data_IF_954313922332
#
_entry.id   IF_954313922332
#
_cell.length_a   1.000
_cell.length_b   1.000
_cell.length_c   1.000
_cell.angle_alpha   90.00
_cell.angle_beta   90.00
_cell.angle_gamma   90.00
#
_symmetry.space_group_name_H-M   'P 1'
#
loop_
_entity.id
_entity.type
_entity.pdbx_description
1 polymer ?
#
# COMPACT_ATOMS: atom_id res chain seq x y z
N UNK A 1 0.84 23.79 -12.75
CA UNK A 1 -0.17 22.50 -12.62
C UNK A 1 0.02 21.74 -13.14
N UNK A 2 0.45 20.66 -13.49
CA UNK A 2 0.15 19.53 -14.63
C UNK A 2 -1.00 18.66 -14.55
N UNK A 3 -1.79 18.14 -15.36
CA UNK A 3 -3.02 17.63 -15.27
C UNK A 3 -2.54 16.18 -14.79
N UNK A 4 -1.33 15.65 -14.36
CA UNK A 4 -0.51 14.33 -14.19
C UNK A 4 -1.22 14.27 -12.46
N UNK A 5 -1.44 12.89 -12.01
CA UNK A 5 -1.47 12.62 -10.40
C UNK A 5 -0.99 11.31 -10.00
N UNK A 6 -0.89 11.67 -8.52
CA UNK A 6 -0.49 9.93 -8.19
C UNK A 6 -1.52 9.29 -7.98
N UNK A 7 -1.81 8.39 -7.45
CA UNK A 7 -3.24 7.36 -7.29
C UNK A 7 -2.78 6.58 -5.79
N UNK A 8 -3.23 7.02 -4.64
CA UNK A 8 -2.77 6.11 -3.36
C UNK A 8 -4.29 5.62 -2.93
N UNK A 9 -4.06 3.92 -3.08
CA UNK A 9 -5.16 2.95 -2.69
C UNK A 9 -5.17 2.43 -1.58
N UNK A 10 -5.85 1.64 -0.94
CA UNK A 10 -5.81 1.05 0.39
C UNK A 10 -7.18 0.62 0.27
N UNK A 11 -7.34 -0.98 0.47
CA UNK A 11 -8.81 -1.78 0.48
C UNK A 11 -9.48 -1.39 1.93
N UNK A 12 -10.75 -1.53 1.67
CA UNK A 12 -11.72 -1.29 3.29
C UNK A 12 -12.73 -1.88 3.67
N UNK A 13 -12.55 -3.12 2.68
CA UNK A 13 -13.25 -4.31 3.14
C UNK A 13 -12.02 -5.09 3.53
N UNK A 14 -12.80 -5.82 4.62
CA UNK A 14 -11.79 -7.25 5.59
C UNK A 14 -13.02 -8.47 5.74
N UNK A 15 -12.01 -8.91 5.93
CA UNK A 15 -12.39 -10.82 6.88
C UNK A 15 -12.67 -9.95 8.41
N UNK A 16 -14.06 -10.56 8.86
CA UNK A 16 -14.28 -10.26 10.08
C UNK A 16 -14.10 -8.55 10.48
N UNK A 17 -12.76 -8.66 11.76
CA UNK A 17 -13.05 -6.99 12.27
C UNK A 17 -11.79 -6.44 11.46
N UNK A 18 -10.86 -6.82 10.86
CA UNK A 18 -9.75 -6.17 9.54
C UNK A 18 -9.24 -5.05 10.49
N UNK A 19 -8.54 -5.15 11.45
CA UNK A 19 -8.02 -4.10 12.34
C UNK A 19 -6.83 -3.97 11.38
N UNK A 20 -5.60 -4.64 11.89
CA UNK A 20 -5.10 -4.74 11.61
C UNK A 20 -4.38 -4.84 9.44
N UNK A 21 -5.67 -5.60 9.23
CA UNK A 21 -5.87 -5.55 7.58
C UNK A 21 -7.27 -5.35 7.10
N UNK A 22 -7.67 -3.94 6.63
CA UNK A 22 -6.92 -3.00 6.43
C UNK A 22 -7.34 -1.95 7.35
N UNK A 23 -7.79 -1.59 8.59
CA UNK A 23 -8.16 -0.20 8.96
C UNK A 23 -6.95 0.47 9.31
N UNK A 24 -5.48 0.15 9.83
CA UNK A 24 -4.44 0.47 9.47
C UNK A 24 -4.32 1.19 8.16
N UNK A 25 -3.95 0.82 7.29
CA UNK A 25 -4.03 0.93 5.57
C UNK A 25 -5.10 2.49 5.46
N UNK A 26 -6.54 2.25 5.88
CA UNK A 26 -7.02 3.00 5.83
C UNK A 26 -6.65 4.40 6.32
N UNK A 27 -6.33 4.30 7.87
CA UNK A 27 -6.27 5.44 8.94
C UNK A 27 -4.81 6.03 8.23
N UNK A 28 -3.65 5.42 7.48
CA UNK A 28 -2.54 6.09 7.63
C UNK A 28 -2.86 6.33 6.06
N UNK A 29 -3.36 6.28 5.21
CA UNK A 29 -4.15 6.90 3.76
C UNK A 29 -4.73 8.25 3.83
N UNK A 30 -5.98 8.37 4.83
CA UNK A 30 -6.18 9.39 5.66
C UNK A 30 -5.80 10.38 5.98
N UNK A 31 -4.24 9.81 6.93
CA UNK A 31 -3.56 10.57 7.20
C UNK A 31 -2.91 11.15 6.33
N UNK A 32 -1.93 11.28 5.45
CA UNK A 32 -1.44 11.07 4.32
C UNK A 32 -2.79 12.44 3.33
N UNK A 33 -3.88 12.16 3.24
CA UNK A 33 -4.05 12.77 2.65
C UNK A 33 -4.80 14.18 3.72
N UNK A 34 -4.91 14.32 4.73
CA UNK A 34 -4.61 15.88 5.51
C UNK A 34 -3.08 16.10 5.17
N UNK A 35 -2.12 15.79 5.82
CA UNK A 35 -1.03 15.97 5.56
C UNK A 35 -0.85 16.75 3.97
N UNK A 36 -0.99 16.21 3.25
CA UNK A 36 -1.00 16.12 1.93
C UNK A 36 -1.51 17.77 0.90
N UNK A 37 -3.31 17.64 1.38
CA UNK A 37 -3.96 18.91 1.40
C UNK A 37 -3.59 20.26 1.81
N UNK A 38 -2.45 20.03 2.69
CA UNK A 38 -2.19 21.49 3.61
C UNK A 38 -1.10 22.24 2.48
N UNK A 39 -0.59 21.29 1.37
CA UNK A 39 0.98 21.31 0.48
C UNK A 39 0.30 21.79 -0.81
N UNK A 40 1.25 23.05 -1.00
CA UNK A 40 1.67 23.19 -2.47
C UNK A 40 1.57 22.16 -3.73
N UNK A 41 1.23 21.14 -3.89
CA UNK A 41 2.10 19.66 -4.91
C UNK A 41 2.03 20.12 -6.52
N UNK A 42 2.91 20.10 -7.18
CA UNK A 42 2.93 19.81 -8.59
C UNK A 42 1.92 19.09 -9.32
N UNK A 43 1.92 17.95 -8.69
CA UNK A 43 0.86 16.83 -8.99
C UNK A 43 -0.52 16.67 -8.63
N UNK A 44 -1.88 16.65 -8.78
CA UNK A 44 -2.62 15.71 -8.13
C UNK A 44 -2.44 14.76 -7.56
N UNK A 45 -3.16 14.57 -6.04
CA UNK A 45 -3.57 13.00 -5.45
C UNK A 45 -4.51 12.82 -5.57
N UNK A 46 -4.56 11.60 -6.20
CA UNK A 46 -5.97 11.16 -6.04
C UNK A 46 -6.03 9.89 -5.25
N UNK A 47 -7.17 9.68 -4.14
CA UNK A 47 -6.95 8.87 -3.14
C UNK A 47 -8.09 7.90 -3.57
N UNK A 48 -8.30 6.60 -3.11
CA UNK A 48 -9.36 5.83 -3.44
C UNK A 48 -9.02 4.59 -2.64
N UNK A 49 -10.56 3.97 -1.84
CA UNK A 49 -10.67 2.79 -1.18
C UNK A 49 -11.14 2.01 -1.91
N UNK A 50 -10.68 0.66 -2.21
CA UNK A 50 -11.14 -0.43 -2.57
C UNK A 50 -12.37 -1.06 -2.30
N UNK A 51 -13.12 -1.41 -2.25
CA UNK A 51 -14.35 -2.52 -1.63
C UNK A 51 -14.12 -4.16 -2.71
N UNK A 52 -14.67 -4.77 -1.84
CA UNK A 52 -14.19 -5.93 -2.70
C UNK A 52 -12.46 -7.36 -2.60
N UNK A 53 -11.87 -6.24 -2.00
CA UNK A 53 -10.62 -7.03 -1.64
C UNK A 53 -10.59 -7.88 -1.45
N UNK A 54 -11.10 -8.27 -0.16
CA UNK A 54 -10.99 -9.50 0.59
C UNK A 54 -12.17 -10.87 0.24
N UNK A 55 -13.54 -9.87 -0.11
CA UNK A 55 -14.40 -11.19 -0.52
C UNK A 55 -14.65 -11.37 -1.53
N UNK A 56 -14.15 -9.94 -2.76
CA UNK A 56 -14.62 -10.13 -3.99
C UNK A 56 -13.34 -10.31 -5.25
N UNK A 57 -12.17 -10.65 -4.83
CA UNK A 57 -10.96 -10.85 -5.23
C UNK A 57 -10.62 -9.39 -6.30
N UNK A 58 -10.58 -8.65 -5.52
CA UNK A 58 -9.87 -7.26 -6.12
C UNK A 58 -11.27 -6.59 -7.01
N UNK A 59 -12.77 -6.87 -6.68
CA UNK A 59 -13.07 -6.45 -7.87
C UNK A 59 -13.11 -4.74 -8.30
N UNK A 60 -13.59 -4.19 -6.45
CA UNK A 60 -13.64 -2.75 -6.63
C UNK A 60 -12.02 -2.16 -7.33
N UNK A 61 -11.30 -2.79 -7.14
CA UNK A 61 -10.13 -2.05 -8.14
C UNK A 61 -10.05 -2.70 -9.65
N UNK A 62 -10.07 -3.62 -9.85
CA UNK A 62 -10.39 -4.25 -11.12
C UNK A 62 -11.35 -3.08 -11.72
N UNK A 63 -12.02 -3.02 -11.27
CA UNK A 63 -13.68 -1.97 -12.14
C UNK A 63 -13.10 -0.86 -12.24
N UNK A 64 -12.78 -0.01 -11.33
CA UNK A 64 -12.05 1.17 -11.01
C UNK A 64 -10.83 1.24 -12.37
N UNK A 65 -10.14 0.39 -12.54
CA UNK A 65 -8.91 0.21 -13.52
C UNK A 65 -9.40 0.23 -15.04
N UNK A 66 -10.72 -0.77 -15.36
CA UNK A 66 -11.48 -0.25 -16.24
C UNK A 66 -11.64 0.70 -16.69
N UNK A 67 -12.83 1.11 -15.96
CA UNK A 67 -13.80 2.36 -15.84
C UNK A 67 -12.65 3.68 -16.49
N UNK A 68 -11.59 3.63 -15.84
CA UNK A 68 -10.85 4.80 -15.80
C UNK A 68 -9.60 4.47 -16.86
N UNK A 69 -9.70 3.40 -17.16
CA UNK A 69 -8.32 3.26 -18.11
C UNK A 69 -7.61 4.28 -19.09
N UNK A 70 -8.73 4.96 -20.02
CA UNK A 70 -7.80 5.82 -20.13
C UNK A 70 -6.90 6.92 -19.69
N UNK A 71 -7.62 7.65 -18.76
CA UNK A 71 -7.70 8.39 -17.60
C UNK A 71 -6.09 8.07 -16.89
N UNK A 72 -5.91 6.98 -16.15
CA UNK A 72 -4.86 6.09 -15.83
C UNK A 72 -3.37 5.97 -16.66
N UNK A 73 -3.63 6.07 -17.85
CA UNK A 73 -2.60 5.53 -18.96
C UNK A 73 -2.06 7.19 -19.21
N UNK A 74 -3.11 7.88 -19.72
CA UNK A 74 -2.54 9.25 -19.91
C UNK A 74 -2.16 9.82 -18.44
N UNK A 75 -2.48 9.88 -17.51
CA UNK A 75 -2.63 10.95 -16.04
C UNK A 75 -1.93 10.42 -15.24
N UNK A 76 -1.66 9.08 -14.90
CA UNK A 76 -1.32 8.53 -13.44
C UNK A 76 0.09 7.81 -13.75
N UNK A 77 0.43 8.96 -12.88
CA UNK A 77 2.32 8.93 -13.22
C UNK A 77 2.80 7.77 -12.03
N UNK A 78 2.12 7.59 -10.69
CA UNK A 78 2.52 6.62 -9.79
C UNK A 78 1.25 6.20 -9.41
N UNK A 79 1.37 4.47 -9.34
CA UNK A 79 0.03 3.77 -8.31
C UNK A 79 1.03 3.39 -6.77
N UNK A 80 0.04 3.80 -5.84
CA UNK A 80 1.00 3.99 -4.63
C UNK A 80 -0.04 2.78 -3.92
N UNK A 81 -0.16 1.74 -3.13
CA UNK A 81 -1.08 0.63 -2.40
C UNK A 81 -0.08 0.57 -0.98
N UNK A 82 -1.50 0.98 -0.36
CA UNK A 82 -0.99 0.87 1.19
C UNK A 82 -1.59 0.17 1.75
N UNK A 83 -1.19 -0.98 2.54
CA UNK A 83 -1.87 -2.36 2.99
C UNK A 83 -1.55 -2.45 4.42
N UNK A 84 -1.88 -2.64 5.45
CA UNK A 84 -1.85 -3.05 6.89
C UNK A 84 -0.73 -2.30 7.81
N UNK A 85 0.09 -1.45 7.49
CA UNK A 85 1.45 -0.76 8.09
C UNK A 85 1.02 -0.69 9.24
N UNK A 86 0.06 -1.11 10.16
CA UNK A 86 0.21 -1.05 11.83
C UNK A 86 0.07 -2.41 12.25
N UNK A 87 0.65 -3.20 11.71
CA UNK A 87 0.29 -4.66 12.40
C UNK A 87 1.71 -4.70 13.37
N UNK A 88 1.24 -5.39 14.87
CA UNK A 88 1.92 -5.41 15.74
C UNK A 88 3.55 -6.33 15.55
N UNK A 89 4.43 -5.99 16.20
CA UNK A 89 5.93 -6.60 15.60
C UNK A 89 5.75 -6.54 14.23
N UNK A 90 5.79 -5.22 13.56
CA UNK A 90 6.25 -4.83 12.04
C UNK A 90 7.18 -3.76 12.37
N UNK A 91 8.51 -3.70 12.55
CA UNK A 91 9.42 -2.77 12.89
C UNK A 91 10.42 -2.73 11.57
N UNK A 92 10.29 -2.94 10.12
CA UNK A 92 10.70 -2.40 9.36
C UNK A 92 9.66 -2.50 7.78
N UNK A 93 10.14 -1.27 7.11
CA UNK A 93 9.37 -1.15 6.19
C UNK A 93 10.09 -1.82 4.33
N UNK A 94 9.76 -2.56 4.03
CA UNK A 94 9.86 -2.52 1.87
C UNK A 94 8.95 -2.37 1.39
N UNK A 95 9.42 -2.55 0.18
CA UNK A 95 8.09 -2.41 -1.14
C UNK A 95 8.73 -3.31 -2.17
N UNK A 96 7.14 -3.59 -2.81
CA UNK A 96 7.22 -4.56 -3.96
C UNK A 96 7.30 -2.92 -5.34
N UNK A 97 7.80 -3.10 -6.20
CA UNK A 97 7.57 -1.80 -7.29
C UNK A 97 8.07 -2.49 -8.93
N UNK A 98 7.14 -1.69 -9.64
CA UNK A 98 7.77 -1.88 -10.71
C UNK A 98 8.73 -0.93 -11.56
N UNK A 99 9.65 -1.68 -12.25
CA UNK A 99 10.95 -1.29 -12.78
C UNK A 99 11.59 -0.13 -12.41
N UNK A 100 12.27 0.73 -12.89
CA UNK A 100 13.54 1.72 -12.70
C UNK A 100 13.63 2.47 -11.02
N UNK A 101 12.37 2.88 -10.08
CA UNK A 101 11.67 3.52 -9.25
C UNK A 101 12.83 2.91 -8.03
N UNK A 102 13.05 1.66 -7.93
CA UNK A 102 13.12 0.79 -6.82
C UNK A 102 14.50 1.42 -6.00
N UNK A 103 15.14 1.80 -7.14
CA UNK A 103 16.75 2.63 -5.91
C UNK A 103 16.23 3.44 -5.60
N UNK A 104 15.76 4.32 -5.84
CA UNK A 104 15.62 6.01 -5.92
C UNK A 104 14.25 5.57 -4.67
N UNK A 105 13.48 5.02 -4.54
CA UNK A 105 12.42 4.60 -3.27
C UNK A 105 13.19 4.22 -2.56
N UNK A 106 13.97 3.20 -2.51
CA UNK A 106 14.66 2.58 -1.15
C UNK A 106 15.72 3.52 -0.45
N UNK A 107 16.27 4.08 -1.31
CA UNK A 107 17.25 5.06 -0.68
C UNK A 107 16.09 6.49 -0.27
N UNK A 108 14.77 7.02 -0.61
CA UNK A 108 13.89 8.06 -0.12
C UNK A 108 13.65 6.93 1.27
N UNK A 109 13.01 5.88 1.36
CA UNK A 109 12.40 4.74 2.67
C UNK A 109 14.07 4.86 3.39
N UNK A 110 15.32 4.55 3.27
CA UNK A 110 16.69 4.58 4.16
C UNK A 110 16.74 5.98 5.24
N UNK A 111 15.93 6.83 3.95
CA UNK A 111 16.46 8.38 5.25
C UNK A 111 15.26 9.15 5.73
N UNK A 112 14.18 8.12 5.46
CA UNK A 112 12.61 8.54 6.58
C UNK A 112 12.84 7.65 7.48
N UNK A 113 13.71 6.43 7.57
CA UNK A 113 13.25 5.40 8.37
C UNK A 113 13.78 5.02 9.43
N UNK A 114 15.62 5.62 8.80
CA UNK A 114 16.89 5.20 9.34
C UNK A 114 16.97 3.85 9.24
N UNK A 115 16.28 2.72 8.67
CA UNK A 115 16.60 1.71 8.02
C UNK A 115 18.04 1.36 7.57
N UNK A 116 18.54 0.48 7.64
CA UNK A 116 20.00 0.33 7.09
C UNK A 116 20.01 -0.42 5.41
N UNK A 117 18.92 -1.22 5.80
CA UNK A 117 18.33 -2.51 4.27
C UNK A 117 16.91 -1.66 4.11
N UNK A 118 16.53 -2.36 3.27
CA UNK A 118 15.02 -1.91 2.26
C UNK A 118 14.94 -2.91 1.67
N UNK A 119 13.87 -4.16 1.82
CA UNK A 119 13.41 -4.87 1.05
C UNK A 119 13.20 -4.55 0.09
N UNK A 120 13.37 -4.93 -1.36
CA UNK A 120 12.90 -4.27 -2.55
C UNK A 120 12.33 -5.02 -3.27
N UNK A 121 11.54 -5.93 -3.74
CA UNK A 121 10.65 -6.72 -4.58
C UNK A 121 9.98 -5.97 -5.97
N UNK A 122 9.93 -7.03 -6.65
CA UNK A 122 9.64 -6.95 -7.86
C UNK A 122 7.97 -7.03 -7.20
N UNK A 123 7.23 -6.27 -8.57
CA UNK A 123 5.69 -6.22 -7.90
C UNK A 123 5.05 -7.11 -8.31
N UNK A 124 3.86 -7.61 -7.55
CA UNK A 124 3.11 -8.91 -8.07
C UNK A 124 2.07 -8.71 -8.73
N UNK A 125 1.49 -9.74 -9.61
CA UNK A 125 0.48 -9.12 -10.73
C UNK A 125 -0.51 -9.38 -10.15
N UNK A 126 -1.53 -8.51 -10.54
CA UNK A 126 -3.18 -8.45 -10.27
C UNK A 126 -3.06 -7.59 -8.88
N UNK A 127 -4.83 -7.79 -8.28
CA UNK A 127 -5.25 -7.02 -7.45
C UNK A 127 -4.88 -5.60 -7.07
N UNK A 128 -5.26 -4.79 -6.07
CA UNK A 128 -4.62 -3.27 -5.77
C UNK A 128 -3.72 -2.97 -5.87
N UNK A 129 -2.62 -3.95 -5.71
CA UNK A 129 -1.16 -3.66 -5.58
C UNK A 129 -0.81 -3.13 -7.03
N UNK A 130 -1.03 -3.32 -8.17
CA UNK A 130 -0.50 -3.54 -9.35
C UNK A 130 -1.90 -3.40 -10.19
N UNK A 131 -2.04 -2.55 -11.35
CA UNK A 131 -3.25 -2.01 -12.05
C UNK A 131 -2.07 -2.66 -13.69
N UNK A 132 -2.76 -3.79 -14.66
CA UNK A 132 -2.23 -4.14 -15.70
C UNK A 132 -3.30 -3.20 -16.98
N UNK A 133 -2.42 -2.81 -17.71
CA UNK A 133 -3.20 -2.55 -18.93
C UNK A 133 -2.87 -1.21 -19.26
N UNK A 134 -3.07 -0.23 -18.23
CA UNK A 134 -2.55 1.23 -17.98
C UNK A 134 -0.85 1.62 -17.92
N UNK A 135 -0.83 2.04 -18.23
CA UNK A 135 1.00 2.68 -18.57
C UNK A 135 1.28 3.38 -17.58
N UNK A 136 1.11 2.87 -16.46
CA UNK A 136 1.45 3.57 -15.29
C UNK A 136 2.90 3.81 -14.72
N UNK A 137 3.76 4.01 -14.76
CA UNK A 137 5.39 4.28 -14.67
C UNK A 137 5.97 3.80 -13.65
N UNK A 138 5.06 4.06 -12.12
CA UNK A 138 5.78 3.64 -11.13
C UNK A 138 4.19 3.05 -10.62
N UNK A 139 4.67 1.50 -9.77
CA UNK A 139 3.81 1.10 -9.46
C UNK A 139 4.26 0.66 -7.83
N UNK A 140 3.35 0.46 -6.26
CA UNK A 140 4.38 0.51 -5.53
C UNK A 140 3.57 -0.06 -4.40
N UNK A 141 3.88 -1.83 -3.95
CA UNK A 141 3.43 -1.93 -2.82
C UNK A 141 4.11 -1.56 -1.79
N UNK A 142 3.75 -1.17 -0.50
CA UNK A 142 4.30 -1.58 0.55
C UNK A 142 4.49 -2.59 1.55
N UNK A 143 5.24 -3.30 2.17
CA UNK A 143 5.37 -4.65 2.67
C UNK A 143 6.17 -4.24 4.33
N UNK A 144 5.26 -5.37 5.41
CA UNK A 144 5.76 -4.64 6.77
C UNK A 144 6.31 -5.53 7.20
N UNK A 145 7.64 -6.00 7.76
CA UNK A 145 8.16 -6.91 8.42
C UNK A 145 8.53 -6.79 9.60
N UNK A 146 8.57 -8.40 10.23
CA UNK A 146 9.77 -8.04 11.44
C UNK A 146 10.65 -8.01 11.29
N UNK A 147 11.68 -7.28 12.05
CA UNK A 147 13.57 -7.19 12.74
C UNK A 147 13.81 -8.58 12.61
N UNK A 148 15.56 -8.84 12.28
CA UNK A 148 16.10 -9.83 12.63
C UNK A 148 15.71 -9.90 13.92
N UNK A 149 15.93 -11.30 14.71
CA UNK A 149 16.12 -12.78 13.89
C UNK A 149 14.56 -13.41 13.35
N UNK A 150 13.61 -12.12 13.28
CA UNK A 150 12.60 -12.71 12.96
C UNK A 150 12.09 -12.21 11.82
N UNK A 151 12.55 -11.91 10.73
CA UNK A 151 12.73 -10.99 9.66
C UNK A 151 11.68 -12.65 8.64
N UNK A 152 10.50 -12.83 8.00
CA UNK A 152 9.83 -13.21 7.62
C UNK A 152 9.25 -14.42 8.39
N UNK A 153 9.07 -14.43 9.69
CA UNK A 153 8.13 -15.48 10.38
C UNK A 153 7.01 -15.08 10.52
N UNK A 154 6.99 -14.11 10.86
CA UNK A 154 5.35 -13.70 10.30
C UNK A 154 4.81 -12.94 9.46
N UNK A 155 4.51 -14.18 8.60
CA UNK A 155 3.90 -13.37 6.75
C UNK A 155 2.92 -13.32 6.74
N UNK A 156 1.72 -12.49 7.05
CA UNK A 156 0.94 -12.49 6.22
C UNK A 156 0.80 -12.03 4.80
N UNK A 157 0.50 -12.73 4.09
CA UNK A 157 0.64 -12.11 1.91
C UNK A 157 0.29 -10.77 2.22
N UNK A 158 1.48 -10.18 2.26
CA UNK A 158 1.73 -8.67 1.53
C UNK A 158 1.20 -7.69 2.54
N UNK A 159 1.51 -7.57 3.84
CA UNK A 159 1.11 -6.94 4.82
C UNK A 159 2.17 -7.77 6.06
N UNK A 160 2.92 -7.45 6.98
CA UNK A 160 3.31 -8.01 8.02
C UNK A 160 2.64 -8.55 9.04
N UNK A 161 1.23 -9.01 8.88
CA UNK A 161 -0.03 -9.03 10.10
C UNK A 161 0.77 -10.51 10.37
N UNK A 162 0.27 -11.21 11.80
CA UNK A 162 0.44 -12.01 12.51
C UNK A 162 -0.05 -13.32 12.54
N UNK A 163 -0.18 -14.02 13.43
CA UNK A 163 -1.01 -15.62 12.86
C UNK A 163 -2.82 -15.19 13.44
N UNK A 164 -3.31 -13.67 13.24
CA UNK A 164 -4.83 -13.19 13.54
C UNK A 164 -4.85 -12.91 12.15
N UNK A 165 -4.02 -12.73 11.49
CA UNK A 165 -4.66 -12.39 9.71
C UNK A 165 -5.36 -12.94 9.45
N UNK A 166 -6.66 -12.11 8.80
CA UNK A 166 -7.99 -12.78 7.92
C UNK A 166 -8.78 -13.65 9.01
N UNK A 167 -8.58 -13.62 10.68
CA UNK A 167 -9.39 -14.27 11.84
C UNK A 167 -10.63 -13.04 12.10
N UNK A 168 -11.83 -13.47 13.41
CA UNK A 168 -11.87 -12.58 14.00
C UNK A 168 -10.94 -12.06 15.78
N UNK A 169 -9.63 -12.82 15.23
CA UNK A 169 -8.57 -12.18 16.31
C UNK A 169 -7.93 -10.73 15.58
N UNK A 170 -8.00 -10.22 14.50
CA UNK A 170 -7.97 -9.37 14.09
C UNK A 170 -8.13 -7.87 13.96
N UNK A 171 -7.99 -7.61 15.44
CA UNK A 171 -8.47 -6.62 17.08
C UNK A 171 -7.65 -5.46 17.29
N UNK A 172 -8.29 -4.58 17.58
CA UNK A 172 -7.00 -2.92 18.11
C UNK A 172 -6.19 -3.85 18.67
N UNK A 173 -6.06 -4.57 19.80
CA UNK A 173 -4.56 -4.93 19.87
C UNK A 173 -3.49 -5.98 19.55
N UNK A 174 -3.79 -5.34 18.51
CA UNK A 174 -2.58 -6.33 17.37
C UNK A 174 -2.01 -5.09 16.79
N UNK A 175 -2.41 -3.58 16.95
CA UNK A 175 -2.08 -2.71 15.89
C UNK A 175 -0.72 -1.79 17.11
N UNK A 176 -0.10 -2.24 16.54
CA UNK A 176 1.50 -1.25 17.19
C UNK A 176 0.96 0.16 17.05
N UNK A 177 1.03 0.87 18.27
CA UNK A 177 0.74 2.81 18.13
C UNK A 177 2.24 3.41 17.86
N UNK A 178 3.36 2.86 17.62
CA UNK A 178 4.03 3.35 16.92
C UNK A 178 4.95 4.24 15.91
#
# INVERSE_FOLDING_TARGET
>A
ETPEYVLVGSHYDSWDYGVTDNATGNAAVLELARVLSQKQLRRGVKIAWWPAHSNGRYAGSTWYCDEQFEDLDARCVALVNMDSPGCMGAQEIGFSTSGVAGDTLGDILRRCTGQAEVVIRPLGRGSDLSFFGPRIPIQVSFDFYQAPPNRGRWHCAGSGGGWWWHSVEDTMDKVDPQ
#
